data_IF_346688964741
#
_entry.id   IF_346688964741
#
_cell.length_a   1.000
_cell.length_b   1.000
_cell.length_c   1.000
_cell.angle_alpha   90.00
_cell.angle_beta   90.00
_cell.angle_gamma   90.00
#
_symmetry.space_group_name_H-M   'P 1'
#
loop_
_entity.id
_entity.type
_entity.pdbx_description
1 polymer ?
#
# COMPACT_ATOMS: atom_id res chain seq x y z
N UNK A 1 5.47 -4.18 -0.79
CA UNK A 1 5.41 -4.33 0.72
C UNK A 1 4.03 -3.76 0.84
N UNK A 2 4.64 -4.89 2.29
CA UNK A 2 3.35 -5.38 3.04
C UNK A 2 3.19 -5.07 4.36
N UNK A 3 2.62 -3.80 4.86
CA UNK A 3 2.60 -3.64 6.43
C UNK A 3 1.36 -4.47 6.70
N UNK A 4 1.65 -5.47 6.93
CA UNK A 4 0.24 -6.33 7.56
C UNK A 4 -0.69 -5.26 8.62
N UNK A 5 -1.72 -4.87 8.61
CA UNK A 5 -2.54 -4.12 9.66
C UNK A 5 -3.60 -5.34 10.18
N UNK A 6 -3.14 -6.25 9.90
CA UNK A 6 -4.47 -7.58 10.33
C UNK A 6 -3.50 -8.50 11.50
N UNK A 7 -3.80 -7.98 12.77
CA UNK A 7 -3.70 -8.94 13.89
C UNK A 7 -3.54 -8.11 15.30
N UNK A 8 -4.06 -8.11 15.61
CA UNK A 8 -4.09 -8.06 17.01
C UNK A 8 -4.40 -9.24 17.74
N UNK A 9 -3.06 -9.12 18.07
CA UNK A 9 -2.62 -10.58 19.16
C UNK A 9 -3.36 -11.71 18.47
N UNK A 10 -2.77 -12.73 17.99
CA UNK A 10 -2.92 -14.01 17.73
C UNK A 10 -2.90 -14.02 16.09
N UNK A 11 -2.16 -14.81 15.87
CA UNK A 11 -2.00 -15.77 14.53
C UNK A 11 -1.30 -16.81 14.51
N UNK A 12 -2.12 -17.42 14.38
CA UNK A 12 -2.00 -19.38 14.40
C UNK A 12 -1.76 -19.73 12.94
N UNK A 13 -1.07 -19.91 12.15
CA UNK A 13 -1.23 -20.48 10.92
C UNK A 13 -2.46 -20.81 10.12
N UNK A 14 -2.97 -21.48 11.40
CA UNK A 14 -3.99 -22.66 11.52
C UNK A 14 -5.82 -21.79 11.31
N UNK A 15 -5.15 -20.63 11.13
CA UNK A 15 -6.60 -19.66 10.65
C UNK A 15 -6.79 -19.16 9.33
N UNK A 16 -5.04 -19.52 8.57
CA UNK A 16 -5.97 -18.96 7.10
C UNK A 16 -6.39 -20.20 6.31
N UNK A 17 -6.14 -21.38 7.06
CA UNK A 17 -6.70 -22.66 6.71
C UNK A 17 -8.45 -22.62 6.89
N UNK A 18 -8.40 -22.24 8.37
CA UNK A 18 -10.08 -22.15 8.42
C UNK A 18 -10.96 -21.21 7.67
N UNK A 19 -10.49 -20.04 7.68
CA UNK A 19 -10.60 -18.83 6.38
C UNK A 19 -11.03 -19.23 5.50
N UNK A 20 -10.53 -20.25 4.50
CA UNK A 20 -10.72 -20.84 2.78
C UNK A 20 -11.76 -21.95 3.30
N UNK A 21 -12.09 -23.02 3.99
CA UNK A 21 -13.11 -23.75 4.45
C UNK A 21 -14.19 -23.46 4.78
N UNK A 22 -14.51 -22.29 5.64
CA UNK A 22 -15.63 -21.85 5.96
C UNK A 22 -16.67 -20.93 4.79
N UNK A 23 -16.10 -20.61 3.65
CA UNK A 23 -16.45 -20.04 2.85
C UNK A 23 -17.16 -20.93 1.45
N UNK A 24 -16.80 -22.50 1.92
CA UNK A 24 -17.37 -23.50 0.92
C UNK A 24 -18.50 -23.67 1.35
N UNK A 25 -19.20 -23.33 2.55
CA UNK A 25 -20.68 -24.03 3.03
C UNK A 25 -21.82 -22.78 2.64
N UNK A 26 -22.16 -22.09 1.91
CA UNK A 26 -23.23 -21.78 1.76
C UNK A 26 -23.99 -22.41 0.57
N UNK A 27 -25.78 -21.95 1.17
CA UNK A 27 -26.93 -22.61 0.36
C UNK A 27 -26.76 -22.61 -1.05
N UNK A 28 -26.77 -23.83 -1.72
CA UNK A 28 -26.40 -23.64 -3.37
C UNK A 28 -28.00 -22.84 -4.06
N UNK A 29 -27.87 -21.52 -3.88
CA UNK A 29 -28.82 -20.94 -5.07
C UNK A 29 -28.61 -20.38 -6.54
N UNK A 30 -28.86 -21.67 -7.75
CA UNK A 30 -28.87 -21.31 -8.83
C UNK A 30 -28.70 -19.89 -9.39
N UNK A 31 -27.10 -18.80 -9.05
CA UNK A 31 -27.16 -17.92 -10.15
C UNK A 31 -26.49 -18.33 -11.50
N UNK A 32 -26.45 -17.98 -12.86
CA UNK A 32 -25.86 -18.48 -13.61
C UNK A 32 -24.97 -17.66 -13.98
N UNK A 33 -23.12 -18.42 -13.61
CA UNK A 33 -22.35 -18.01 -14.07
C UNK A 33 -21.44 -16.81 -14.16
N UNK A 34 -21.28 -15.88 -13.32
CA UNK A 34 -20.19 -15.28 -13.11
C UNK A 34 -19.52 -16.14 -12.21
N UNK A 35 -17.67 -16.00 -13.36
CA UNK A 35 -16.78 -16.63 -12.72
C UNK A 35 -16.28 -16.14 -11.41
N UNK A 36 -15.96 -16.54 -10.16
CA UNK A 36 -15.46 -15.24 -9.03
C UNK A 36 -14.00 -15.33 -9.41
N UNK A 37 -13.11 -14.48 -9.38
CA UNK A 37 -11.96 -13.92 -9.96
C UNK A 37 -11.41 -13.68 -8.61
N UNK A 38 -10.40 -14.66 -8.65
CA UNK A 38 -9.62 -14.63 -6.77
C UNK A 38 -8.25 -14.04 -7.33
N UNK A 39 -7.94 -12.88 -6.49
CA UNK A 39 -6.62 -12.38 -6.77
C UNK A 39 -5.91 -12.22 -5.29
N UNK A 40 -4.74 -12.92 -5.42
CA UNK A 40 -3.85 -13.61 -3.87
C UNK A 40 -2.77 -12.52 -4.11
N UNK A 41 -2.28 -11.76 -2.61
CA UNK A 41 -1.43 -10.87 -2.51
C UNK A 41 -0.45 -11.75 -2.04
N UNK A 42 0.98 -12.30 -3.09
CA UNK A 42 2.07 -12.75 -2.21
C UNK A 42 3.69 -11.79 -1.90
N UNK A 43 4.17 -12.94 -2.18
CA UNK A 43 5.35 -12.21 -1.56
C UNK A 43 6.22 -11.15 -0.54
N UNK A 44 5.87 -11.88 0.59
CA UNK A 44 5.78 -11.12 2.34
C UNK A 44 7.27 -11.17 2.33
N UNK A 45 8.37 -11.17 1.65
CA UNK A 45 9.70 -10.82 2.05
C UNK A 45 10.12 -9.45 3.04
N UNK A 46 9.36 -8.30 2.13
CA UNK A 46 9.20 -6.97 2.81
C UNK A 46 8.55 -6.94 3.93
N UNK A 47 7.59 -7.79 4.47
CA UNK A 47 6.85 -7.98 5.53
C UNK A 47 7.54 -7.50 6.57
N UNK A 48 6.91 -6.27 7.57
CA UNK A 48 7.17 -5.50 8.87
C UNK A 48 6.13 -5.69 9.95
N UNK A 49 6.83 -6.11 10.86
CA UNK A 49 5.37 -5.95 12.47
C UNK A 49 5.60 -4.75 12.60
N UNK A 50 4.79 -3.84 12.27
CA UNK A 50 4.72 -2.31 12.69
C UNK A 50 4.46 -2.02 14.18
N UNK A 51 3.13 -2.86 14.67
CA UNK A 51 3.12 -2.74 16.18
C UNK A 51 3.07 -4.01 16.85
N UNK A 52 4.65 -4.39 17.09
CA UNK A 52 4.85 -5.43 17.89
C UNK A 52 3.48 -5.05 19.33
N UNK A 53 3.18 -6.48 19.99
CA UNK A 53 2.09 -6.47 20.98
C UNK A 53 0.80 -5.36 21.26
N UNK A 54 1.15 -4.55 19.63
CA UNK A 54 -0.45 -3.48 19.57
C UNK A 54 0.23 -2.11 19.66
N UNK A 55 1.37 -2.30 19.83
CA UNK A 55 2.38 -0.67 20.30
C UNK A 55 2.84 -0.65 19.20
N UNK A 56 2.61 0.72 18.60
CA UNK A 56 3.08 0.84 17.00
C UNK A 56 4.54 1.46 16.93
N UNK A 57 5.16 1.26 15.95
CA UNK A 57 6.80 1.31 16.10
C UNK A 57 6.86 3.11 16.70
N UNK A 58 7.83 3.97 17.14
CA UNK A 58 8.49 4.87 16.81
C UNK A 58 8.88 5.56 15.29
N UNK A 59 8.46 6.65 15.00
CA UNK A 59 9.00 7.26 13.89
C UNK A 59 10.86 7.21 14.14
N UNK A 60 11.67 7.27 13.14
CA UNK A 60 12.88 7.02 13.14
C UNK A 60 13.45 7.10 12.02
N UNK A 61 14.30 8.06 11.41
CA UNK A 61 14.87 8.03 10.10
C UNK A 61 16.20 7.14 10.11
N UNK A 62 16.89 6.50 8.93
CA UNK A 62 17.91 5.86 8.87
C UNK A 62 18.07 4.95 10.06
N UNK A 63 16.98 4.15 10.21
CA UNK A 63 17.64 3.28 11.20
C UNK A 63 17.68 1.71 10.60
N UNK A 64 17.74 2.37 8.96
CA UNK A 64 17.65 0.89 7.95
C UNK A 64 18.51 0.90 6.93
N UNK A 65 19.03 0.06 5.97
CA UNK A 65 18.92 0.14 4.47
C UNK A 65 17.97 0.84 4.08
N UNK A 66 18.36 2.41 3.70
CA UNK A 66 17.52 3.07 2.35
C UNK A 66 16.96 2.20 1.71
N UNK A 67 16.06 2.74 0.49
CA UNK A 67 15.19 2.31 -0.15
C UNK A 67 15.14 0.60 -0.56
N UNK A 68 14.74 0.71 0.90
CA UNK A 68 14.57 -1.53 0.77
C UNK A 68 13.16 -1.60 -0.04
N UNK A 69 13.26 -2.13 -1.18
CA UNK A 69 12.17 -2.92 -1.89
C UNK A 69 12.40 -2.17 -3.09
N UNK A 70 11.80 -2.28 -3.99
CA UNK A 70 11.20 -1.78 -5.58
C UNK A 70 11.56 -0.42 -5.48
N UNK A 71 12.55 0.28 -5.90
CA UNK A 71 12.32 1.62 -5.65
C UNK A 71 10.90 2.85 -6.52
N UNK A 72 10.79 1.93 -7.35
CA UNK A 72 9.77 2.54 -7.84
C UNK A 72 8.55 2.73 -7.78
N UNK A 73 8.16 1.92 -6.64
CA UNK A 73 6.57 1.99 -5.93
C UNK A 73 6.87 1.74 -3.81
N UNK A 74 8.24 1.67 -3.54
CA UNK A 74 8.25 2.09 -2.79
C UNK A 74 7.81 2.87 -1.96
N UNK A 75 7.32 3.47 -0.59
CA UNK A 75 7.12 4.83 -0.06
C UNK A 75 8.27 5.63 0.50
N UNK A 76 7.82 6.84 0.84
CA UNK A 76 9.00 7.71 0.84
C UNK A 76 9.69 7.39 2.46
N UNK A 77 8.72 7.00 3.27
CA UNK A 77 9.16 6.16 4.40
C UNK A 77 10.51 4.87 4.27
N UNK A 78 10.26 3.89 3.55
CA UNK A 78 11.26 3.62 2.81
C UNK A 78 12.61 3.67 2.56
N UNK A 79 12.21 4.63 0.97
CA UNK A 79 13.26 5.74 0.43
C UNK A 79 14.34 6.35 1.99
N UNK A 80 14.00 6.72 2.80
CA UNK A 80 14.51 7.04 3.89
C UNK A 80 15.23 6.47 5.11
N UNK A 81 14.81 5.12 4.92
CA UNK A 81 15.68 3.75 5.80
C UNK A 81 15.33 3.99 6.88
N UNK A 82 14.11 3.86 7.22
CA UNK A 82 12.91 3.78 8.63
C UNK A 82 13.14 2.05 8.54
N UNK A 83 13.63 2.10 9.32
CA UNK A 83 13.62 0.32 10.07
C UNK A 83 15.19 -0.31 10.63
N UNK A 84 15.29 -1.54 10.23
CA UNK A 84 16.47 -2.70 10.55
C UNK A 84 17.82 -1.91 10.37
N UNK A 85 19.06 -2.01 12.13
CA UNK A 85 20.14 -1.37 12.15
C UNK A 85 21.10 -2.98 11.59
N UNK A 86 21.88 -2.35 10.67
CA UNK A 86 23.06 -2.68 10.45
C UNK A 86 24.44 -2.79 11.78
N UNK A 87 24.57 -4.02 12.53
CA UNK A 87 26.16 -3.95 13.34
C UNK A 87 26.03 -3.25 14.28
N UNK A 88 24.76 -3.65 15.54
CA UNK A 88 25.38 -3.23 16.93
C UNK A 88 25.29 -3.95 17.87
N UNK A 89 26.08 -4.12 18.91
CA UNK A 89 25.79 -4.61 19.92
C UNK A 89 24.38 -4.62 20.90
N UNK A 90 23.79 -5.59 21.45
CA UNK A 90 22.62 -5.31 22.46
C UNK A 90 22.62 -4.70 23.12
N UNK A 91 22.78 -3.31 23.22
CA UNK A 91 22.65 -2.42 24.30
C UNK A 91 21.49 -1.81 24.38
N UNK A 92 20.08 -2.29 24.78
CA UNK A 92 19.12 -2.11 25.58
C UNK A 92 18.44 -1.14 24.84
N UNK A 93 18.75 -0.37 23.23
CA UNK A 93 17.79 0.67 22.43
C UNK A 93 17.54 0.06 21.44
N UNK A 94 17.12 -1.11 21.29
CA UNK A 94 17.42 -1.66 19.89
C UNK A 94 16.21 -2.26 19.84
N UNK A 95 14.90 -2.44 20.33
CA UNK A 95 14.43 -3.64 20.11
C UNK A 95 13.29 -3.86 18.95
N UNK A 96 12.96 -2.28 18.55
CA UNK A 96 12.09 -2.19 17.51
C UNK A 96 12.75 -1.43 16.44
N UNK A 97 13.23 -1.75 15.11
CA UNK A 97 13.85 -0.61 14.52
C UNK A 97 12.60 -0.20 13.65
N UNK A 98 12.22 1.06 13.49
CA UNK A 98 11.20 2.04 13.13
C UNK A 98 10.90 1.24 11.53
N UNK A 99 10.34 0.51 11.46
CA UNK A 99 9.98 0.23 9.86
C UNK A 99 9.13 0.81 8.94
N UNK A 100 8.53 0.32 7.62
CA UNK A 100 6.98 1.04 7.48
C UNK A 100 6.20 0.67 7.86
N UNK A 101 5.27 1.96 7.70
CA UNK A 101 3.85 1.89 8.62
C UNK A 101 2.76 1.66 7.59
N UNK A 102 1.43 1.84 8.20
CA UNK A 102 0.45 1.34 7.64
C UNK A 102 0.14 2.54 6.11
N UNK A 103 0.58 3.65 6.40
CA UNK A 103 0.65 4.76 5.25
C UNK A 103 1.24 4.55 4.26
N UNK A 104 2.72 3.32 4.05
CA UNK A 104 3.33 3.15 3.33
C UNK A 104 2.94 2.23 2.67
N UNK A 105 1.99 1.31 2.80
CA UNK A 105 1.08 0.11 1.96
C UNK A 105 0.62 1.03 0.93
N UNK A 106 -0.38 2.29 1.72
CA UNK A 106 -1.07 2.96 0.83
C UNK A 106 -0.64 3.80 -0.09
N UNK A 107 0.43 4.05 0.00
CA UNK A 107 1.16 5.03 -0.61
C UNK A 107 1.74 4.35 -1.59
N UNK A 108 2.09 3.20 -1.49
CA UNK A 108 2.83 1.95 -2.34
C UNK A 108 1.80 1.44 -3.18
N UNK A 109 0.29 1.43 -2.99
CA UNK A 109 -0.63 0.94 -3.71
C UNK A 109 -1.09 2.44 -4.54
N UNK A 110 -1.37 3.31 -4.04
CA UNK A 110 -0.98 4.58 -4.96
C UNK A 110 -0.57 4.65 -6.38
N UNK A 111 1.06 4.73 -5.75
CA UNK A 111 2.00 4.54 -7.14
C UNK A 111 1.36 3.35 -8.04
N UNK A 112 1.37 2.09 -7.75
CA UNK A 112 0.79 1.09 -8.73
C UNK A 112 -0.76 1.38 -9.16
N UNK A 113 -1.19 2.09 -8.75
CA UNK A 113 -2.92 2.43 -9.81
C UNK A 113 -2.21 3.29 -10.40
N UNK A 114 -1.45 4.39 -10.50
CA UNK A 114 -1.22 5.01 -11.14
C UNK A 114 -0.71 4.86 -12.57
N UNK A 115 0.68 3.63 -12.07
CA UNK A 115 1.36 2.98 -12.78
C UNK A 115 0.50 2.13 -13.90
N UNK A 116 -0.57 1.37 -13.44
CA UNK A 116 -1.40 0.77 -14.44
C UNK A 116 -2.68 1.59 -15.13
N UNK A 117 -3.00 2.43 -14.56
CA UNK A 117 -3.59 3.61 -15.49
C UNK A 117 -2.90 4.66 -16.39
N UNK A 118 -1.74 4.72 -16.35
CA UNK A 118 -1.13 5.65 -16.81
C UNK A 118 0.28 5.02 -17.66
N UNK A 119 0.64 3.88 -17.87
CA UNK A 119 1.85 3.21 -17.88
C UNK A 119 2.96 3.51 -17.31
N UNK A 120 3.13 4.84 -16.38
CA UNK A 120 4.41 5.43 -15.94
C UNK A 120 4.44 6.05 -15.06
N UNK A 121 5.73 6.08 -14.26
CA UNK A 121 5.46 7.29 -12.93
C UNK A 121 6.43 8.32 -13.54
N UNK A 122 6.07 9.50 -13.06
CA UNK A 122 7.26 10.10 -13.46
C UNK A 122 8.80 10.06 -13.24
N UNK A 123 9.10 9.27 -12.63
CA UNK A 123 10.53 8.68 -11.47
C UNK A 123 10.52 7.16 -12.37
N UNK A 124 9.77 6.61 -13.32
CA UNK A 124 10.23 5.00 -13.93
C UNK A 124 11.44 5.22 -14.79
N UNK A 125 11.89 6.28 -15.36
CA UNK A 125 13.04 6.64 -16.49
C UNK A 125 14.37 6.61 -15.11
N UNK A 126 14.12 6.79 -13.88
CA UNK A 126 15.50 7.20 -13.40
C UNK A 126 15.40 6.17 -12.02
N UNK A 127 15.03 5.10 -11.92
CA UNK A 127 14.75 4.26 -10.78
C UNK A 127 16.20 3.29 -10.25
N UNK A 128 17.02 3.70 -11.25
CA UNK A 128 18.80 3.95 -10.78
C UNK A 128 19.38 4.75 -10.25
N UNK A 129 18.30 6.02 -9.98
CA UNK A 129 19.06 6.90 -8.94
C UNK A 129 17.82 7.26 -7.73
N UNK A 130 18.07 5.92 -6.59
CA UNK A 130 16.72 5.94 -5.50
C UNK A 130 16.61 7.60 -4.70
N UNK A 131 17.94 8.20 -4.53
CA UNK A 131 17.55 9.84 -4.34
C UNK A 131 17.08 9.89 -4.78
N UNK A 132 17.07 10.53 -6.33
CA UNK A 132 16.15 11.45 -7.16
C UNK A 132 15.33 10.67 -6.74
N UNK A 133 14.17 9.66 -6.87
CA UNK A 133 13.01 9.10 -7.01
C UNK A 133 12.67 9.47 -5.99
N UNK A 134 13.50 9.86 -4.92
CA UNK A 134 12.80 9.77 -3.38
C UNK A 134 12.33 11.67 -3.60
N UNK A 135 13.50 12.27 -3.89
CA UNK A 135 12.89 13.69 -4.07
C UNK A 135 11.77 14.10 -4.86
N UNK A 136 11.71 12.89 -6.40
CA UNK A 136 10.48 13.14 -6.96
C UNK A 136 9.32 12.82 -6.08
N UNK A 137 8.91 11.97 -4.97
CA UNK A 137 8.18 11.17 -4.44
C UNK A 137 7.73 12.44 -3.27
N UNK A 138 8.36 12.92 -2.90
CA UNK A 138 8.31 13.92 -1.66
C UNK A 138 7.87 15.16 -2.81
N UNK A 139 8.45 15.74 -4.03
CA UNK A 139 7.64 16.85 -4.67
C UNK A 139 6.28 16.43 -4.71
N UNK A 140 6.06 15.20 -5.04
CA UNK A 140 4.77 14.61 -5.42
C UNK A 140 3.29 14.98 -4.36
N UNK A 141 4.14 14.17 -2.96
CA UNK A 141 2.98 14.32 -2.00
C UNK A 141 2.72 15.78 -1.59
N UNK A 142 3.47 16.91 -1.83
CA UNK A 142 3.33 18.27 -1.97
C UNK A 142 2.60 19.02 -2.95
N UNK A 143 2.43 18.18 -4.28
CA UNK A 143 1.44 18.89 -5.17
C UNK A 143 0.71 17.92 -5.99
N UNK A 144 -0.02 17.24 -5.50
CA UNK A 144 -0.98 15.91 -5.84
C UNK A 144 -1.36 16.56 -7.72
N UNK A 145 -2.20 17.66 -7.48
CA UNK A 145 -2.94 17.90 -8.38
C UNK A 145 -2.06 18.15 -9.90
N UNK A 146 -1.07 19.11 -8.96
CA UNK A 146 0.36 19.23 -10.35
C UNK A 146 1.02 17.96 -11.04
N UNK A 147 1.18 16.97 -10.01
CA UNK A 147 1.57 15.44 -10.97
C UNK A 147 0.49 14.83 -11.76
N UNK A 148 -1.26 15.22 -11.25
CA UNK A 148 -2.12 14.35 -12.16
C UNK A 148 -2.45 15.37 -14.09
N UNK A 149 -1.97 16.48 -13.62
CA UNK A 149 -1.96 17.35 -14.91
C UNK A 149 -0.84 17.23 -15.66
N UNK A 150 0.40 16.31 -15.27
CA UNK A 150 1.80 16.18 -15.34
C UNK A 150 1.24 15.04 -16.40
N UNK A 151 0.86 13.80 -15.70
CA UNK A 151 1.36 12.60 -15.84
C UNK A 151 -0.17 12.25 -16.89
N UNK A 152 -1.37 12.51 -16.79
CA UNK A 152 -2.51 12.80 -17.31
C UNK A 152 -2.73 13.87 -18.45
N UNK A 153 -1.71 14.13 -18.99
CA UNK A 153 -1.98 15.38 -19.66
C UNK A 153 -2.82 15.23 -21.05
N UNK A 154 -3.89 14.11 -21.50
CA UNK A 154 -4.01 13.88 -22.61
C UNK A 154 -5.71 12.96 -21.72
N UNK A 155 -5.99 12.60 -20.98
CA UNK A 155 -6.77 11.46 -20.44
C UNK A 155 -7.61 12.59 -19.31
N UNK A 156 -8.85 12.51 -19.01
CA UNK A 156 -9.74 12.11 -17.44
C UNK A 156 -9.09 12.04 -16.53
N UNK A 157 -8.34 12.68 -15.20
CA UNK A 157 -7.80 12.24 -14.20
C UNK A 157 -8.87 11.66 -13.44
N UNK A 158 -8.76 10.38 -13.30
CA UNK A 158 -10.07 9.81 -12.39
C UNK A 158 -9.81 10.64 -10.84
N UNK A 159 -10.93 11.51 -10.56
CA UNK A 159 -11.40 11.90 -9.48
C UNK A 159 -11.00 11.58 -8.00
N UNK A 160 -11.75 9.94 -8.23
CA UNK A 160 -11.49 9.42 -7.35
C UNK A 160 -10.02 8.78 -6.87
N UNK A 161 -9.30 8.75 -7.74
CA UNK A 161 -7.57 8.26 -7.56
C UNK A 161 -7.19 9.69 -7.12
N UNK A 162 -7.42 10.55 -7.57
CA UNK A 162 -6.87 12.02 -6.73
C UNK A 162 -6.85 11.73 -5.35
N UNK A 163 -8.29 12.09 -5.60
CA UNK A 163 -8.85 12.00 -3.64
C UNK A 163 -8.55 10.82 -2.76
N UNK A 164 -8.11 9.36 -3.50
CA UNK A 164 -7.59 9.05 -2.67
C UNK A 164 -6.03 8.97 -2.02
N UNK A 165 -5.28 9.59 -3.10
CA UNK A 165 -4.19 10.32 -3.06
C UNK A 165 -4.04 10.93 -1.96
N UNK A 166 -4.69 12.09 -2.02
CA UNK A 166 -4.57 13.30 -1.54
C UNK A 166 -5.26 13.07 0.37
N UNK A 167 -5.94 11.91 0.31
CA UNK A 167 -6.15 11.23 1.71
C UNK A 167 -4.88 10.45 2.32
N UNK A 168 -4.60 9.40 1.18
CA UNK A 168 -3.09 8.59 1.76
C UNK A 168 -1.68 9.54 1.91
N UNK A 169 -1.38 10.44 1.34
CA UNK A 169 -0.50 11.50 1.52
C UNK A 169 -0.25 12.01 2.57
N UNK A 170 -1.44 12.34 3.18
CA UNK A 170 -1.43 13.16 4.60
C UNK A 170 -1.70 12.15 5.59
N UNK A 171 -1.49 10.61 5.56
CA UNK A 171 -1.62 10.16 7.01
C UNK A 171 -0.49 10.34 7.87
N UNK A 172 -0.52 10.94 9.07
CA UNK A 172 0.77 10.64 10.14
C UNK A 172 1.24 9.11 10.13
N UNK A 173 2.47 8.94 10.56
CA UNK A 173 3.15 7.79 10.44
C UNK A 173 2.27 6.55 11.32
N UNK A 174 2.04 7.13 12.40
CA UNK A 174 1.44 6.05 13.81
C UNK A 174 -0.77 6.10 13.13
N UNK A 175 -0.72 6.67 12.30
CA UNK A 175 -2.08 6.86 12.17
C UNK A 175 -2.85 5.76 11.67
N UNK A 176 -3.87 5.23 12.27
CA UNK A 176 -5.11 4.63 11.32
C UNK A 176 -5.30 4.75 10.72
N UNK A 177 -5.19 4.75 9.04
CA UNK A 177 -6.34 4.96 7.78
C UNK A 177 -7.80 4.80 8.03
N UNK A 178 -8.53 4.90 7.76
CA UNK A 178 -9.98 4.95 7.67
C UNK A 178 -10.10 4.36 6.50
N UNK A 179 -10.09 2.74 6.40
CA UNK A 179 -9.81 1.69 5.25
C UNK A 179 -11.72 1.63 4.58
N UNK A 180 -12.33 1.84 5.49
CA UNK A 180 -13.73 1.95 4.97
C UNK A 180 -14.05 3.04 3.67
N UNK A 181 -13.78 4.35 4.45
CA UNK A 181 -13.83 5.46 3.44
C UNK A 181 -12.83 4.87 2.26
N UNK A 182 -11.82 4.82 2.10
CA UNK A 182 -11.01 4.51 1.38
C UNK A 182 -11.33 3.54 0.29
N UNK A 183 -11.97 2.41 0.46
CA UNK A 183 -13.01 1.72 -0.11
C UNK A 183 -14.28 1.87 -1.09
N UNK A 184 -15.07 2.87 0.29
CA UNK A 184 -16.04 3.02 -0.48
C UNK A 184 -15.90 4.45 -1.43
N UNK A 185 -15.15 4.87 -1.12
CA UNK A 185 -14.39 5.89 -2.35
C UNK A 185 -13.78 5.32 -3.48
N UNK A 186 -13.35 3.72 -4.23
CA UNK A 186 -12.86 3.31 -5.10
C UNK A 186 -14.10 2.66 -5.76
N UNK A 187 -14.82 2.26 -4.64
CA UNK A 187 -16.71 1.63 -5.43
C UNK A 187 -17.66 2.90 -5.74
N UNK A 188 -17.64 3.91 -5.15
CA UNK A 188 -18.19 4.93 -5.98
C UNK A 188 -17.45 5.22 -7.37
N UNK A 189 -16.18 5.21 -7.54
CA UNK A 189 -15.79 5.49 -8.57
C UNK A 189 -15.89 4.37 -9.81
N UNK A 190 -16.34 2.76 -9.17
CA UNK A 190 -16.55 2.11 -10.36
C UNK A 190 -17.87 2.38 -10.54
N UNK A 191 -18.59 2.52 -9.79
CA UNK A 191 -20.47 2.70 -9.99
C UNK A 191 -20.55 3.56 -10.68
N UNK A 192 -19.61 4.79 -11.20
CA UNK A 192 -19.59 5.89 -11.76
C UNK A 192 -19.37 5.60 -13.29
N UNK A 193 -18.54 4.76 -13.22
CA UNK A 193 -17.96 3.94 -14.63
C UNK A 193 -18.95 2.82 -15.27
N UNK A 194 -20.35 2.85 -14.29
CA UNK A 194 -21.04 2.02 -14.83
C UNK A 194 -20.42 0.17 -14.08
N UNK A 195 -19.32 -0.39 -13.58
CA UNK A 195 -19.03 -1.38 -13.15
C UNK A 195 -20.09 -1.55 -11.60
N UNK A 196 -20.66 -2.79 -11.52
CA UNK A 196 -21.56 -3.09 -10.75
C UNK A 196 -20.91 -4.75 -10.49
N UNK A 197 -20.49 -5.40 -10.76
CA UNK A 197 -19.65 -6.43 -10.06
C UNK A 197 -18.83 -6.34 -9.54
N UNK A 198 -18.77 -6.61 -8.17
CA UNK A 198 -16.96 -6.35 -7.85
C UNK A 198 -16.15 -7.57 -7.72
N UNK A 199 -16.89 -8.72 -8.60
CA UNK A 199 -15.95 -10.04 -8.71
C UNK A 199 -15.27 -10.46 -10.23
N UNK A 200 -15.65 -8.87 -10.82
CA UNK A 200 -15.31 -9.41 -12.57
C UNK A 200 -13.58 -8.67 -12.85
N UNK A 201 -12.94 -9.76 -13.22
CA UNK A 201 -11.02 -8.49 -13.15
C UNK A 201 -10.94 -8.83 -14.72
N UNK A 202 -10.91 -7.95 -15.74
CA UNK A 202 -10.67 -8.31 -16.62
C UNK A 202 -8.71 -8.28 -17.15
N UNK A 203 -7.79 -8.88 -18.09
CA UNK A 203 -6.66 -8.93 -17.49
C UNK A 203 -5.68 -8.69 -18.98
#
# INVERSE_FOLDING_TARGET
MIVKSRLDCEFDARDLEKDIENESEGPASADHGAEHVRVYLAGYFFAFRFSPSGQHVEYREQSRTPHDGTVEFISIDSHKGVGKPLNLPPTFCVLYPTGPSRRSDLQSLAYCMVKWLSGSLPWSDMVDKPSAVMSEKEKFKTNIQGFFNKQFRKGKIPGVLQEYMEQVMVLEYTQKPNYKELKDLMRGGLQELGFNKENSIDF
#
